data_IF_855615067209
#
_entry.id   IF_855615067209
#
_cell.length_a   1.000
_cell.length_b   1.000
_cell.length_c   1.000
_cell.angle_alpha   90.00
_cell.angle_beta   90.00
_cell.angle_gamma   90.00
#
_symmetry.space_group_name_H-M   'P 1'
#
loop_
_entity.id
_entity.type
_entity.pdbx_description
1 polymer ?
#
# COMPACT_ATOMS: atom_id res chain seq x y z
N UNK A 1 18.11 -5.88 18.46
CA UNK A 1 18.03 -5.45 17.61
C UNK A 1 18.66 -5.10 17.09
N UNK A 2 18.07 -4.37 16.46
CA UNK A 2 18.52 -4.53 15.65
C UNK A 2 18.47 -3.31 14.74
N UNK A 3 19.14 -3.06 13.78
CA UNK A 3 19.40 -2.17 12.91
C UNK A 3 18.64 -2.47 11.82
N UNK A 4 17.98 -3.30 10.96
CA UNK A 4 17.26 -3.78 10.54
C UNK A 4 16.08 -3.41 10.47
N UNK A 5 15.67 -4.15 12.05
CA UNK A 5 14.06 -3.48 12.15
C UNK A 5 13.97 -2.27 12.52
N UNK A 6 14.68 -1.30 12.00
CA UNK A 6 14.31 -0.13 12.15
C UNK A 6 14.65 0.80 11.10
N UNK A 7 15.74 -0.04 10.22
CA UNK A 7 14.95 0.45 8.87
C UNK A 7 14.09 -0.37 8.25
N UNK A 8 13.68 -1.39 8.68
CA UNK A 8 12.15 -2.25 8.13
C UNK A 8 10.95 -0.96 8.21
N UNK A 9 11.09 -0.21 9.64
CA UNK A 9 10.10 0.49 10.62
C UNK A 9 10.13 1.75 9.26
N UNK A 10 11.57 2.81 8.70
CA UNK A 10 11.41 3.63 8.13
C UNK A 10 11.13 3.31 6.74
N UNK A 11 11.41 2.32 6.46
CA UNK A 11 10.74 1.83 5.24
C UNK A 11 9.32 1.98 5.37
N UNK A 12 9.01 0.95 5.92
CA UNK A 12 7.21 1.21 6.10
C UNK A 12 6.24 2.43 6.47
N UNK A 13 7.08 3.69 6.93
CA UNK A 13 7.07 5.16 6.96
C UNK A 13 6.87 5.95 6.33
N UNK A 14 8.16 5.47 5.42
CA UNK A 14 8.29 6.04 4.04
C UNK A 14 7.07 6.08 2.68
N UNK A 15 6.80 4.85 2.75
CA UNK A 15 5.80 3.96 2.03
C UNK A 15 4.73 4.87 2.64
N UNK A 16 3.78 4.84 3.79
CA UNK A 16 2.64 5.08 4.34
C UNK A 16 3.20 6.94 4.08
N UNK A 17 4.03 7.30 4.47
CA UNK A 17 3.99 8.84 3.66
C UNK A 17 3.42 8.94 2.28
N UNK A 18 4.23 8.53 1.43
CA UNK A 18 4.38 8.25 0.04
C UNK A 18 2.60 8.45 -0.64
N UNK A 19 2.60 6.75 0.21
CA UNK A 19 0.82 6.88 -0.38
C UNK A 19 -0.27 7.81 0.15
N UNK A 20 0.17 8.02 1.42
CA UNK A 20 -0.58 9.39 1.79
C UNK A 20 -0.53 10.59 1.23
N UNK A 21 0.37 10.88 0.63
CA UNK A 21 0.81 12.06 -0.33
C UNK A 21 0.14 11.74 -1.86
N UNK A 22 -0.01 11.11 -2.39
CA UNK A 22 -0.85 10.34 -3.61
C UNK A 22 -2.63 10.13 -3.15
N UNK A 23 -2.43 10.14 -2.09
CA UNK A 23 -4.31 10.04 -1.37
C UNK A 23 -4.56 11.34 -1.71
N UNK A 24 -4.15 12.36 -0.91
CA UNK A 24 -4.26 14.12 -0.72
C UNK A 24 -4.08 14.42 -2.17
N UNK A 25 -3.21 13.49 -2.81
CA UNK A 25 -3.26 14.46 -4.31
C UNK A 25 -1.49 15.70 -3.98
N UNK A 26 -0.66 14.88 -5.01
CA UNK A 26 0.42 15.70 -5.07
C UNK A 26 1.00 15.81 -6.46
N UNK A 27 2.04 16.45 -6.48
CA UNK A 27 3.01 16.71 -7.89
C UNK A 27 4.23 16.05 -7.60
N UNK A 28 4.69 15.12 -9.16
CA UNK A 28 5.87 14.44 -9.42
C UNK A 28 6.82 14.99 -9.69
N UNK A 29 7.70 14.72 -9.77
CA UNK A 29 9.18 14.95 -9.97
C UNK A 29 9.04 15.98 -11.72
N UNK A 30 8.24 15.51 -12.35
CA UNK A 30 7.95 16.15 -13.81
C UNK A 30 7.06 17.01 -13.27
N UNK A 31 6.23 17.73 -12.24
CA UNK A 31 5.39 18.78 -12.12
C UNK A 31 4.14 18.23 -12.34
N UNK A 32 4.12 16.84 -12.93
CA UNK A 32 2.17 16.63 -12.94
C UNK A 32 2.05 16.03 -11.68
N UNK A 33 0.77 16.30 -11.96
CA UNK A 33 -0.10 16.04 -10.90
C UNK A 33 -0.67 14.76 -10.43
N UNK A 34 -0.45 13.41 -9.63
CA UNK A 34 -0.86 12.52 -9.28
C UNK A 34 -1.46 12.09 -8.16
N UNK A 35 -2.20 10.90 -8.18
CA UNK A 35 -3.43 10.57 -6.81
C UNK A 35 -2.99 9.34 -7.05
N UNK A 36 -3.99 8.48 -5.95
CA UNK A 36 -3.61 7.57 -5.28
C UNK A 36 -4.09 6.45 -6.74
N UNK A 37 -4.83 6.30 -7.64
CA UNK A 37 -4.43 5.63 -9.23
C UNK A 37 -3.18 5.47 -9.38
N UNK A 38 -2.54 6.55 -9.81
CA UNK A 38 -1.11 6.65 -10.51
C UNK A 38 -0.39 5.69 -9.46
N UNK A 39 -0.55 5.57 -7.99
CA UNK A 39 0.16 5.13 -7.18
C UNK A 39 0.04 3.29 -7.28
N UNK A 40 -0.89 3.22 -7.57
CA UNK A 40 -1.42 1.98 -7.82
C UNK A 40 -1.18 1.39 -9.10
N UNK A 41 -1.32 2.45 -10.31
CA UNK A 41 -0.44 1.80 -11.38
C UNK A 41 0.96 1.52 -11.38
N UNK A 42 1.73 1.83 -10.87
CA UNK A 42 2.84 2.03 -10.82
C UNK A 42 3.23 0.73 -9.20
N UNK A 43 2.68 0.42 -8.74
CA UNK A 43 2.70 -0.64 -7.23
C UNK A 43 3.11 -2.37 -8.78
N UNK A 44 3.94 -2.83 -7.68
CA UNK A 44 4.69 -4.13 -8.24
C UNK A 44 3.68 -4.95 -8.48
N UNK A 45 2.51 -5.41 -7.73
CA UNK A 45 1.46 -6.11 -7.94
C UNK A 45 0.06 -5.98 -6.86
N UNK A 46 -0.37 -6.74 -6.99
CA UNK A 46 -1.51 -6.92 -5.54
C UNK A 46 -2.09 -8.13 -5.42
N UNK A 47 -2.62 -8.37 -4.36
CA UNK A 47 -3.35 -9.06 -3.80
C UNK A 47 -4.66 -8.89 -3.05
N UNK A 48 -5.55 -9.59 -3.81
CA UNK A 48 -7.32 -9.30 -3.21
C UNK A 48 -7.61 -10.40 -2.55
N UNK A 49 -8.24 -9.99 -1.81
CA UNK A 49 -9.35 -11.20 -0.64
C UNK A 49 -10.56 -10.67 -1.08
N UNK A 50 -11.25 -11.98 -1.43
CA UNK A 50 -12.99 -11.35 -2.07
C UNK A 50 -14.37 -12.14 -0.94
N UNK A 51 -15.20 -11.63 -0.99
CA UNK A 51 -15.96 -12.00 -0.54
C UNK A 51 -16.16 -13.13 -0.84
N UNK A 52 -17.69 -14.33 -0.35
CA UNK A 52 -18.32 -15.26 -1.52
C UNK A 52 -19.29 -14.40 -2.45
N UNK A 53 -19.45 -13.77 -2.39
CA UNK A 53 -20.38 -12.40 -3.36
C UNK A 53 -19.27 -11.64 -4.36
N UNK A 54 -18.06 -12.05 -3.93
CA UNK A 54 -17.04 -11.40 -5.18
C UNK A 54 -16.87 -9.94 -4.91
N UNK A 55 -17.13 -9.33 -3.70
CA UNK A 55 -16.66 -7.83 -3.47
C UNK A 55 -15.52 -7.95 -2.84
N UNK A 56 -14.66 -6.70 -2.97
CA UNK A 56 -13.10 -6.81 -2.48
C UNK A 56 -13.38 -6.79 -0.65
N UNK A 57 -13.10 -7.42 -0.03
CA UNK A 57 -12.71 -7.55 1.44
C UNK A 57 -11.12 -6.63 1.78
N UNK A 58 -10.27 -6.70 0.96
CA UNK A 58 -8.83 -6.79 1.35
C UNK A 58 -8.17 -6.70 0.48
N UNK A 59 -7.07 -5.66 0.83
CA UNK A 59 -6.19 -5.96 -0.37
C UNK A 59 -4.82 -5.67 -0.31
N UNK A 60 -3.55 -6.41 -1.00
CA UNK A 60 -2.39 -6.22 -0.49
C UNK A 60 -1.56 -5.73 -1.22
N UNK A 61 -1.49 -4.12 -1.41
CA UNK A 61 -0.60 -3.54 -2.59
C UNK A 61 0.33 -3.91 -1.96
N UNK A 62 1.57 -4.76 -3.34
CA UNK A 62 2.91 -4.66 -3.16
C UNK A 62 3.70 -3.22 -3.72
N UNK A 63 4.70 -2.31 -3.03
CA UNK A 63 5.54 -1.61 -3.36
C UNK A 63 7.06 -1.64 -3.62
N UNK A 64 7.41 -2.67 -3.01
CA UNK A 64 8.73 -3.15 -3.04
C UNK A 64 8.73 -5.01 -2.88
N UNK A 65 9.67 -5.26 -3.42
CA UNK A 65 10.15 -6.39 -3.43
C UNK A 65 11.48 -6.94 -3.58
N UNK A 66 11.73 -8.12 -2.47
CA UNK A 66 12.83 -8.91 -2.57
C UNK A 66 13.55 -7.89 -0.67
N UNK A 67 14.68 -7.26 -1.14
CA UNK A 67 14.69 -6.27 0.53
C UNK A 67 14.80 -5.35 0.98
N UNK A 68 14.10 -4.47 0.67
CA UNK A 68 12.77 -5.28 1.63
C UNK A 68 11.72 -5.67 0.49
N UNK A 69 10.84 -6.50 1.19
CA UNK A 69 9.60 -6.39 1.17
C UNK A 69 8.53 -5.81 1.74
N UNK A 70 7.75 -4.78 0.70
CA UNK A 70 7.10 -3.81 1.85
C UNK A 70 5.43 -3.81 1.05
N UNK A 71 4.30 -3.96 1.42
CA UNK A 71 3.29 -3.58 1.08
C UNK A 71 2.46 -2.68 2.19
N UNK A 72 0.99 -2.30 1.36
CA UNK A 72 -0.06 -1.70 2.41
C UNK A 72 -1.20 -2.66 2.31
N UNK A 73 -1.40 -2.95 3.49
CA UNK A 73 -2.52 -4.19 3.77
C UNK A 73 -3.57 -3.08 4.35
N UNK A 74 -4.57 -3.55 3.49
CA UNK A 74 -5.68 -2.49 3.65
C UNK A 74 -6.64 -3.69 4.85
N UNK A 75 -6.78 -4.71 5.63
CA UNK A 75 -7.16 -5.40 6.46
C UNK A 75 -6.86 -4.57 7.46
N UNK A 76 -4.87 -4.56 7.66
CA UNK A 76 -4.52 -4.11 8.82
C UNK A 76 -4.18 -2.41 9.04
N UNK A 77 -4.54 -1.74 8.06
CA UNK A 77 -4.75 -0.71 7.46
C UNK A 77 -3.52 -0.21 8.62
N UNK A 78 -2.47 -0.96 7.65
CA UNK A 78 -0.77 -0.56 7.64
C UNK A 78 0.02 -0.89 6.82
N UNK A 79 1.25 -0.21 6.44
CA UNK A 79 2.22 -0.82 6.24
C UNK A 79 2.87 -1.76 6.29
N UNK A 80 2.93 -2.58 5.57
CA UNK A 80 4.01 -3.87 6.62
C UNK A 80 5.27 -4.05 5.65
N UNK A 81 6.38 -3.90 6.56
CA UNK A 81 7.96 -4.12 5.68
C UNK A 81 8.40 -5.37 6.62
N UNK A 82 9.11 -6.48 5.32
CA UNK A 82 9.59 -7.93 6.06
C UNK A 82 11.36 -7.06 5.40
N UNK A 83 12.14 -7.54 6.14
CA UNK A 83 13.63 -7.82 5.72
C UNK A 83 13.99 -9.03 6.49
N UNK A 84 14.49 -10.08 5.85
CA UNK A 84 14.59 -10.72 6.27
C UNK A 84 13.89 -11.40 7.42
N UNK A 85 14.22 -11.58 8.98
CA UNK A 85 13.64 -12.30 10.10
C UNK A 85 13.05 -10.69 10.35
N UNK A 86 13.31 -9.71 9.96
CA UNK A 86 12.54 -8.44 10.79
C UNK A 86 11.74 -8.02 9.77
N UNK A 87 10.69 -7.69 10.95
CA UNK A 87 9.49 -6.74 10.16
C UNK A 87 8.80 -6.09 10.88
N UNK A 88 8.11 -5.01 10.55
CA UNK A 88 7.89 -4.00 11.01
C UNK A 88 6.31 -3.08 9.95
N UNK A 89 5.13 -2.68 10.76
CA UNK A 89 4.59 -2.22 10.75
C UNK A 89 4.11 -0.59 11.28
N UNK A 90 3.49 0.11 10.00
CA UNK A 90 3.57 1.49 9.94
C UNK A 90 1.88 1.94 9.99
N UNK A 91 1.12 2.56 10.71
CA UNK A 91 -0.26 3.09 10.12
C UNK A 91 -0.56 3.76 9.91
N UNK A 92 -1.60 3.27 8.58
CA UNK A 92 -2.11 4.47 7.78
C UNK A 92 -3.53 4.75 8.18
N UNK A 93 -4.30 5.99 7.09
CA UNK A 93 -5.52 6.30 7.26
C UNK A 93 -6.69 5.21 6.87
N UNK A 94 -7.78 5.00 7.81
CA UNK A 94 -8.43 4.02 6.99
C UNK A 94 -9.58 4.42 5.47
N UNK A 95 -9.66 5.57 5.59
CA UNK A 95 -10.02 6.38 4.37
C UNK A 95 -8.88 6.09 2.93
N UNK A 96 -8.13 6.02 3.10
CA UNK A 96 -6.86 5.84 2.28
C UNK A 96 -6.75 4.22 1.64
N UNK A 97 -7.29 3.37 2.73
CA UNK A 97 -7.21 1.87 2.84
C UNK A 97 -8.56 1.84 1.75
N UNK A 98 -9.94 2.50 2.35
CA UNK A 98 -11.28 1.93 1.58
C UNK A 98 -10.96 2.86 -0.10
N UNK A 99 -10.19 3.95 -0.43
CA UNK A 99 -10.11 4.14 -1.40
C UNK A 99 -9.21 3.29 -2.43
N UNK A 100 -7.38 2.52 -1.97
CA UNK A 100 -7.37 1.42 -2.50
C UNK A 100 -8.36 0.08 -2.58
N UNK A 101 -9.31 0.03 -1.93
CA UNK A 101 -9.84 -1.34 -2.25
C UNK A 101 -11.03 -0.84 -3.33
N UNK A 102 -11.37 0.10 -3.47
CA UNK A 102 -12.23 0.81 -4.34
C UNK A 102 -11.43 1.26 -5.90
N UNK A 103 -10.45 1.43 -5.75
CA UNK A 103 -9.20 1.42 -6.97
C UNK A 103 -9.65 -0.36 -7.42
N UNK A 104 -9.11 -0.82 -6.73
CA UNK A 104 -8.84 -2.15 -7.47
C UNK A 104 -9.68 -2.76 -7.60
N UNK A 105 -11.14 -2.70 -6.86
CA UNK A 105 -12.17 -3.13 -7.63
C UNK A 105 -12.65 -2.60 -8.57
N UNK A 106 -12.01 -1.51 -9.33
CA UNK A 106 -12.53 -0.98 -10.60
C UNK A 106 -11.32 -1.44 -11.33
N UNK A 107 -10.22 -1.87 -10.92
CA UNK A 107 -9.18 -2.50 -12.24
C UNK A 107 -9.92 -3.56 -12.70
N UNK A 108 -10.26 -4.60 -11.23
CA UNK A 108 -11.12 -6.02 -11.51
C UNK A 108 -12.10 -5.77 -12.14
N UNK A 109 -13.05 -4.87 -12.39
CA UNK A 109 -14.20 -4.65 -12.75
C UNK A 109 -15.78 -5.88 -11.39
N UNK A 110 -14.74 -5.52 -10.23
CA UNK A 110 -15.60 -5.84 -9.10
C UNK A 110 -16.80 -4.98 -8.07
N UNK A 111 -17.16 -5.57 -7.57
CA UNK A 111 -18.04 -4.75 -6.42
C UNK A 111 -17.43 -4.18 -5.67
N UNK A 112 -17.37 -3.09 -4.34
CA UNK A 112 -16.68 -2.61 -3.26
C UNK A 112 -17.83 -3.26 -2.59
#
# INVERSE_FOLDING_TARGET
MSEMKNECREYAKRVAEEAEAYYNGTTNEDGEEVSLYDYVADALDYEVVLTSQKTVKAVRLYVTLGGPTCWIDTEEHAVVCHWGTDQAEYAIDWDLCNELEEIIAEYMELDT
#
